data_IF_672218711330
#
_entry.id   IF_672218711330
#
_cell.length_a   1.000
_cell.length_b   1.000
_cell.length_c   1.000
_cell.angle_alpha   90.00
_cell.angle_beta   90.00
_cell.angle_gamma   90.00
#
_symmetry.space_group_name_H-M   'P 1'
#
loop_
_entity.id
_entity.type
_entity.pdbx_description
1 polymer ?
#
# COMPACT_ATOMS: atom_id res chain seq x y z
N UNK A 1 -41.38 60.16 -24.02
CA UNK A 1 -42.83 60.98 -24.68
C UNK A 1 -43.32 59.31 -25.05
N UNK A 2 -44.41 58.90 -24.54
CA UNK A 2 -44.90 57.97 -25.56
C UNK A 2 -44.86 56.43 -27.16
N UNK A 3 -44.72 54.90 -26.49
CA UNK A 3 -45.87 54.38 -26.38
C UNK A 3 -46.54 54.28 -27.63
N UNK A 4 -46.16 53.30 -28.63
CA UNK A 4 -47.56 52.45 -29.27
C UNK A 4 -46.99 51.47 -30.14
N UNK A 5 -47.27 50.64 -29.68
CA UNK A 5 -47.39 48.62 -30.34
C UNK A 5 -47.76 48.53 -31.68
N UNK A 6 -47.73 47.56 -32.08
CA UNK A 6 -46.90 46.52 -33.51
C UNK A 6 -47.93 46.62 -34.65
N UNK A 7 -47.75 46.56 -36.02
CA UNK A 7 -48.09 45.19 -37.44
C UNK A 7 -47.35 44.03 -37.53
N UNK A 8 -48.50 43.13 -37.31
CA UNK A 8 -48.20 41.95 -37.97
C UNK A 8 -48.99 41.97 -40.00
N UNK A 9 -48.15 41.05 -40.28
CA UNK A 9 -47.96 40.59 -41.91
C UNK A 9 -48.33 39.29 -41.89
N UNK A 10 -49.43 38.52 -42.18
CA UNK A 10 -49.64 37.70 -42.35
C UNK A 10 -49.38 36.69 -44.16
N UNK A 11 -48.95 35.72 -44.17
CA UNK A 11 -49.73 34.67 -45.09
C UNK A 11 -48.62 33.64 -45.70
N UNK A 12 -48.83 32.44 -46.46
CA UNK A 12 -50.20 31.68 -45.78
C UNK A 12 -49.78 30.04 -46.09
N UNK A 13 -50.22 28.93 -45.26
CA UNK A 13 -50.95 27.81 -45.38
C UNK A 13 -49.91 27.14 -46.57
N UNK A 14 -49.43 25.74 -46.45
CA UNK A 14 -49.76 24.62 -46.90
C UNK A 14 -50.09 23.09 -46.24
N UNK A 15 -51.21 22.31 -46.26
CA UNK A 15 -51.52 21.36 -45.60
C UNK A 15 -50.72 19.84 -45.74
N UNK A 16 -50.40 18.93 -45.51
CA UNK A 16 -50.62 17.68 -45.91
C UNK A 16 -51.46 16.67 -44.92
N UNK A 17 -52.30 16.06 -45.36
CA UNK A 17 -53.37 15.45 -44.24
C UNK A 17 -52.87 14.12 -43.83
N UNK A 18 -53.44 13.70 -42.83
CA UNK A 18 -53.22 12.69 -41.83
C UNK A 18 -54.38 11.34 -42.55
N UNK A 19 -53.55 10.21 -42.59
CA UNK A 19 -54.70 9.06 -42.39
C UNK A 19 -54.45 7.93 -41.21
N UNK A 20 -55.34 7.68 -40.59
CA UNK A 20 -55.90 7.10 -39.38
C UNK A 20 -55.97 5.64 -40.20
N UNK A 21 -55.70 4.39 -39.32
CA UNK A 21 -56.84 2.98 -39.26
C UNK A 21 -56.39 2.96 -38.08
N UNK A 22 -57.83 2.44 -37.25
CA UNK A 22 -57.81 1.29 -35.93
C UNK A 22 -58.48 0.72 -35.81
N UNK A 23 -58.01 -0.23 -35.07
CA UNK A 23 -58.25 -1.06 -34.05
C UNK A 23 -59.11 -2.58 -34.82
N UNK A 24 -59.09 -3.93 -34.11
CA UNK A 24 -59.89 -4.06 -32.46
C UNK A 24 -58.86 -5.19 -31.69
N UNK A 25 -59.46 -4.42 -30.38
CA UNK A 25 -59.07 -5.36 -29.29
C UNK A 25 -60.14 -6.84 -29.16
N UNK A 26 -59.22 -7.82 -28.88
CA UNK A 26 -60.13 -9.22 -28.28
C UNK A 26 -59.55 -9.27 -27.19
N UNK A 27 -60.22 -9.52 -25.75
CA UNK A 27 -59.22 -10.22 -24.50
C UNK A 27 -59.70 -11.66 -24.55
N UNK A 28 -58.67 -12.42 -24.03
CA UNK A 28 -59.27 -13.98 -22.87
C UNK A 28 -57.95 -13.92 -22.94
N UNK A 29 -57.16 -14.49 -21.28
CA UNK A 29 -57.61 -15.08 -19.94
C UNK A 29 -56.19 -15.78 -19.64
N UNK A 30 -55.69 -15.72 -18.64
CA UNK A 30 -55.60 -16.70 -17.62
C UNK A 30 -54.55 -17.77 -18.29
N UNK A 31 -53.10 -17.85 -17.19
CA UNK A 31 -52.78 -18.99 -16.65
C UNK A 31 -51.80 -20.08 -16.55
N UNK A 32 -50.55 -19.96 -17.51
CA UNK A 32 -49.26 -21.12 -17.05
C UNK A 32 -48.27 -21.05 -16.20
N UNK A 33 -47.89 -21.61 -15.21
CA UNK A 33 -46.83 -22.04 -14.35
C UNK A 33 -45.79 -21.83 -14.47
N UNK A 34 -44.97 -20.62 -14.12
CA UNK A 34 -43.16 -21.18 -13.89
C UNK A 34 -42.81 -21.00 -12.53
N UNK A 35 -42.91 -22.08 -11.68
CA UNK A 35 -42.10 -22.15 -9.79
C UNK A 35 -40.16 -22.26 -10.81
N UNK A 36 -40.13 -21.47 -10.12
CA UNK A 36 -38.41 -21.46 -10.07
C UNK A 36 -38.31 -20.98 -8.14
N UNK A 37 -38.10 -22.11 -7.23
CA UNK A 37 -37.34 -21.82 -6.23
C UNK A 37 -35.81 -21.38 -6.34
N UNK A 38 -36.06 -20.02 -6.50
CA UNK A 38 -34.25 -19.31 -6.51
C UNK A 38 -34.06 -19.01 -4.94
N UNK A 39 -33.55 -20.05 -4.10
CA UNK A 39 -33.51 -19.99 -2.27
C UNK A 39 -32.50 -18.72 -2.30
N UNK A 40 -32.76 -17.61 -1.33
CA UNK A 40 -31.38 -16.60 -1.12
C UNK A 40 -30.18 -17.79 -1.04
N UNK A 41 -29.19 -17.19 -1.38
CA UNK A 41 -27.98 -17.95 -1.35
C UNK A 41 -28.12 -16.60 -0.03
N UNK A 42 -28.04 -16.66 0.95
CA UNK A 42 -27.60 -16.36 2.30
C UNK A 42 -25.66 -16.13 2.15
N UNK A 43 -25.48 -14.57 1.65
CA UNK A 43 -23.77 -14.64 1.81
C UNK A 43 -24.12 -14.63 3.46
N UNK A 44 -23.03 -15.51 4.11
CA UNK A 44 -22.97 -15.83 5.24
C UNK A 44 -21.58 -14.68 5.43
N UNK A 45 -22.17 -13.64 5.74
CA UNK A 45 -21.35 -12.73 6.56
C UNK A 45 -21.01 -13.03 8.46
N UNK A 46 -19.72 -14.12 7.93
CA UNK A 46 -19.12 -14.30 9.26
C UNK A 46 -18.69 -13.31 10.23
N UNK A 47 -19.79 -13.07 10.52
CA UNK A 47 -19.25 -11.60 11.60
C UNK A 47 -18.76 -12.82 12.89
N UNK A 48 -17.16 -12.71 13.41
CA UNK A 48 -16.77 -13.03 14.24
C UNK A 48 -16.53 -12.27 15.27
N UNK A 49 -16.39 -11.76 16.25
CA UNK A 49 -16.38 -11.12 17.15
C UNK A 49 -15.48 -11.82 18.24
N UNK A 50 -14.08 -11.89 18.62
CA UNK A 50 -13.36 -12.44 19.84
C UNK A 50 -12.60 -12.88 19.11
N UNK A 51 -11.27 -12.89 19.22
CA UNK A 51 -9.61 -12.86 18.68
C UNK A 51 -9.19 -14.58 18.53
N UNK A 52 -8.29 -14.75 18.52
CA UNK A 52 -7.78 -14.14 17.15
C UNK A 52 -8.15 -15.20 15.67
N UNK A 53 -8.43 -14.50 14.80
CA UNK A 53 -8.39 -15.47 13.44
C UNK A 53 -7.20 -15.53 12.99
N UNK A 54 -7.00 -16.70 12.87
CA UNK A 54 -5.65 -17.35 12.04
C UNK A 54 -5.79 -16.28 10.71
N UNK A 55 -4.67 -15.42 10.60
CA UNK A 55 -4.70 -14.48 9.72
C UNK A 55 -4.06 -15.43 8.41
N UNK A 56 -4.51 -15.55 7.51
CA UNK A 56 -3.93 -16.40 5.54
C UNK A 56 -2.41 -15.49 6.04
N UNK A 57 -1.35 -15.93 6.26
CA UNK A 57 -0.23 -15.54 6.09
C UNK A 57 0.01 -14.93 4.68
N UNK A 58 -0.60 -15.08 3.84
CA UNK A 58 -1.04 -14.10 2.48
C UNK A 58 -0.80 -12.73 2.61
N UNK A 59 -1.57 -12.38 3.63
CA UNK A 59 -2.01 -10.48 4.16
C UNK A 59 -0.52 -9.75 4.79
N UNK A 60 0.05 -10.40 5.09
CA UNK A 60 1.52 -10.51 5.61
C UNK A 60 2.65 -10.67 4.85
N UNK A 61 2.19 -10.83 3.44
CA UNK A 61 3.45 -11.04 2.67
C UNK A 61 3.72 -9.82 1.96
N UNK A 62 3.52 -8.90 2.12
CA UNK A 62 3.72 -8.12 1.58
C UNK A 62 3.81 -6.83 2.51
N UNK A 63 4.69 -5.68 2.90
CA UNK A 63 5.24 -4.62 3.55
C UNK A 63 4.74 -3.40 3.06
N UNK A 64 4.04 -2.59 4.30
CA UNK A 64 3.45 -1.33 3.56
C UNK A 64 4.77 -0.17 2.92
N UNK A 65 5.92 -0.58 3.29
CA UNK A 65 6.53 0.40 2.59
C UNK A 65 8.08 -0.51 1.73
N UNK A 66 7.49 -1.74 1.87
CA UNK A 66 8.03 -2.63 0.42
C UNK A 66 8.57 -3.90 1.19
N UNK A 67 8.59 -4.89 0.68
CA UNK A 67 9.19 -6.43 0.09
C UNK A 67 10.52 -6.42 -0.20
N UNK A 68 10.54 -7.14 0.11
CA UNK A 68 12.45 -7.45 -0.24
C UNK A 68 13.12 -8.80 0.06
N UNK A 69 13.49 -9.49 -1.45
CA UNK A 69 13.87 -10.99 -1.11
C UNK A 69 15.37 -10.62 -0.53
N UNK A 70 16.15 -11.17 0.33
CA UNK A 70 17.99 -10.86 0.47
C UNK A 70 18.11 -12.39 0.47
N UNK A 71 18.75 -12.20 -0.41
CA UNK A 71 20.28 -13.15 -1.01
C UNK A 71 21.10 -12.82 -1.12
N UNK A 72 22.36 -13.89 -0.30
CA UNK A 72 23.73 -13.78 -0.07
C UNK A 72 24.79 -13.34 -1.46
N UNK A 73 24.05 -13.45 -2.58
CA UNK A 73 24.83 -13.64 -4.10
C UNK A 73 23.82 -12.26 -4.71
N UNK A 74 23.10 -11.51 -4.50
CA UNK A 74 22.09 -11.00 -5.32
C UNK A 74 21.74 -9.32 -4.24
N UNK A 75 22.15 -9.07 -3.67
CA UNK A 75 22.10 -8.02 -2.65
C UNK A 75 23.09 -7.52 -1.98
N UNK A 76 23.57 -6.11 -1.99
CA UNK A 76 24.53 -5.76 -1.22
C UNK A 76 23.91 -4.83 0.28
N UNK A 77 24.47 -5.62 1.16
CA UNK A 77 24.24 -5.11 2.47
C UNK A 77 25.71 -4.09 2.59
N UNK A 78 25.25 -2.77 3.49
CA UNK A 78 23.94 -2.41 3.99
C UNK A 78 23.02 -2.08 3.36
N UNK A 79 21.35 -3.00 3.39
CA UNK A 79 20.28 -2.49 2.58
C UNK A 79 19.61 -1.26 3.33
N UNK A 80 19.47 -0.29 2.90
CA UNK A 80 18.75 1.02 3.31
C UNK A 80 17.17 0.75 3.07
N UNK A 81 16.04 1.18 4.09
CA UNK A 81 14.80 1.27 3.82
C UNK A 81 13.89 2.35 4.51
N UNK A 82 13.10 3.22 4.05
CA UNK A 82 12.93 3.95 4.62
C UNK A 82 11.27 3.63 4.98
N UNK A 83 10.61 4.55 6.09
CA UNK A 83 9.43 4.12 6.44
C UNK A 83 9.17 5.47 7.58
N UNK A 84 7.32 5.40 7.70
CA UNK A 84 7.20 5.80 8.93
C UNK A 84 6.34 5.12 9.55
N UNK A 85 6.83 5.19 11.33
CA UNK A 85 6.59 4.46 12.51
C UNK A 85 5.32 4.99 13.25
N UNK A 86 4.73 3.70 14.20
CA UNK A 86 3.37 3.78 14.72
C UNK A 86 2.34 3.08 13.86
N UNK A 87 0.81 3.78 14.63
CA UNK A 87 0.04 2.88 14.01
C UNK A 87 -1.17 2.65 15.14
N UNK A 88 -2.75 2.36 14.92
CA UNK A 88 -3.48 1.88 15.26
C UNK A 88 -3.64 0.91 16.42
N UNK A 89 -2.70 -0.16 16.16
CA UNK A 89 -2.89 -1.44 16.75
C UNK A 89 -1.24 -1.21 17.52
N UNK A 90 -1.78 -2.05 18.57
CA UNK A 90 -0.87 -2.92 20.34
C UNK A 90 0.05 -3.27 19.45
N UNK A 91 1.66 -3.30 20.06
CA UNK A 91 2.63 -4.24 19.90
C UNK A 91 1.73 -5.30 20.67
N UNK A 92 2.21 -6.33 19.60
CA UNK A 92 1.66 -7.68 21.05
C UNK A 92 3.02 -8.19 22.07
N UNK A 93 2.51 -7.39 23.48
CA UNK A 93 3.46 -7.49 24.46
C UNK A 93 2.88 -8.84 25.18
N UNK A 94 3.71 -9.83 25.08
CA UNK A 94 3.07 -10.63 26.50
C UNK A 94 4.16 -11.98 26.48
N UNK A 95 3.86 -12.93 27.11
CA UNK A 95 4.76 -14.44 27.01
C UNK A 95 5.84 -14.61 25.76
N UNK A 96 4.85 -14.69 24.79
CA UNK A 96 5.69 -14.83 23.60
C UNK A 96 6.01 -14.10 22.11
N UNK A 97 5.66 -12.70 22.96
CA UNK A 97 6.57 -11.35 22.47
C UNK A 97 6.80 -10.46 23.41
N UNK A 98 7.71 -10.66 24.29
CA UNK A 98 8.35 -9.93 25.81
C UNK A 98 9.18 -8.48 24.75
N UNK A 99 9.02 -7.77 25.16
CA UNK A 99 9.39 -6.05 25.33
C UNK A 99 8.91 -5.48 23.99
N UNK A 100 8.06 -6.00 23.23
CA UNK A 100 7.24 -5.45 22.48
C UNK A 100 6.16 -3.99 22.81
N UNK A 101 6.65 -3.57 23.41
CA UNK A 101 5.65 -2.37 23.76
C UNK A 101 5.27 -1.15 22.87
N UNK A 102 4.28 -0.59 22.56
CA UNK A 102 4.27 0.61 21.61
C UNK A 102 2.78 0.25 20.94
N UNK A 103 3.39 1.02 19.74
CA UNK A 103 1.98 1.09 18.57
C UNK A 103 2.50 0.91 17.17
N UNK A 104 1.95 0.22 16.40
CA UNK A 104 2.34 -0.76 15.09
C UNK A 104 1.30 -0.43 14.15
N UNK A 105 1.37 -0.54 12.99
CA UNK A 105 0.61 -0.52 11.80
C UNK A 105 0.27 -1.77 11.69
N UNK A 106 -1.23 -2.01 11.17
CA UNK A 106 -2.05 -3.22 10.73
C UNK A 106 -1.19 -4.04 10.17
N UNK A 107 -0.68 -3.66 9.39
CA UNK A 107 0.48 -4.45 8.35
C UNK A 107 1.71 -4.44 8.84
N UNK A 108 2.99 -4.89 8.11
CA UNK A 108 3.83 -4.90 8.49
C UNK A 108 4.59 -3.66 7.83
N UNK A 109 5.77 -2.90 8.32
CA UNK A 109 6.23 -2.05 7.75
C UNK A 109 6.98 -2.52 6.45
N UNK A 110 7.76 -3.31 6.58
CA UNK A 110 8.60 -4.39 5.75
C UNK A 110 8.31 -5.77 5.91
N UNK A 111 8.89 -6.58 5.00
CA UNK A 111 8.79 -8.18 4.89
C UNK A 111 10.04 -8.31 4.45
N UNK A 112 11.02 -8.95 4.56
CA UNK A 112 12.17 -9.69 4.28
C UNK A 112 12.13 -11.14 4.26
N UNK A 113 12.93 -11.14 3.12
CA UNK A 113 12.67 -13.17 2.83
C UNK A 113 14.30 -13.50 2.97
N UNK A 114 14.50 -13.86 3.45
CA UNK A 114 16.33 -14.67 3.57
C UNK A 114 15.60 -16.43 3.03
N UNK A 115 17.21 -15.94 2.17
CA UNK A 115 17.04 -16.91 0.93
C UNK A 115 18.03 -18.68 2.05
N UNK A 116 18.56 -18.22 3.00
CA UNK A 116 19.51 -19.10 3.74
C UNK A 116 19.30 -18.18 5.34
N UNK A 117 20.12 -19.11 5.87
CA UNK A 117 20.36 -18.35 7.40
C UNK A 117 21.23 -17.32 7.43
N UNK A 118 21.30 -16.05 7.96
CA UNK A 118 21.74 -14.87 7.75
C UNK A 118 22.91 -14.66 9.25
N UNK A 119 24.17 -15.03 9.71
CA UNK A 119 24.92 -15.25 10.43
C UNK A 119 25.39 -13.96 10.49
N UNK A 120 24.98 -12.60 11.94
CA UNK A 120 26.19 -11.74 11.72
C UNK A 120 25.73 -10.70 11.64
N UNK A 121 23.89 -10.88 10.93
CA UNK A 121 23.30 -9.76 10.59
C UNK A 121 22.56 -8.43 11.64
N UNK A 122 22.54 -6.93 11.25
CA UNK A 122 21.92 -6.40 12.17
C UNK A 122 20.78 -5.71 11.34
N UNK A 123 20.03 -5.59 12.08
CA UNK A 123 18.52 -4.76 11.88
C UNK A 123 19.08 -3.51 12.49
N UNK A 124 18.78 -2.10 12.19
CA UNK A 124 18.77 -1.32 13.09
C UNK A 124 18.21 0.05 12.42
N UNK A 125 16.93 0.30 13.37
CA UNK A 125 16.27 1.90 12.87
C UNK A 125 16.98 2.99 13.18
N UNK A 126 16.50 4.17 12.42
CA UNK A 126 17.24 5.47 12.56
C UNK A 126 15.94 6.77 12.64
N UNK A 127 15.33 7.06 13.97
CA UNK A 127 14.48 8.04 13.79
C UNK A 127 14.72 8.97 14.77
N UNK A 128 14.00 9.90 14.68
CA UNK A 128 14.38 11.22 14.84
C UNK A 128 13.00 11.66 16.87
N UNK A 129 12.90 10.56 16.52
CA UNK A 129 11.56 9.96 17.40
C UNK A 129 11.65 8.64 18.07
N UNK A 130 10.97 8.41 19.47
CA UNK A 130 10.41 7.46 20.19
C UNK A 130 10.38 5.91 19.42
N UNK A 131 11.25 5.52 19.06
CA UNK A 131 10.72 4.17 17.91
C UNK A 131 10.83 2.54 18.60
N UNK A 132 10.39 1.23 18.40
CA UNK A 132 10.61 0.15 18.47
C UNK A 132 10.45 -0.68 17.56
N UNK A 133 11.21 -1.49 17.82
CA UNK A 133 11.60 -2.48 16.41
C UNK A 133 10.97 -3.67 16.52
N UNK A 134 10.03 -4.46 16.05
CA UNK A 134 9.46 -5.23 16.59
C UNK A 134 9.48 -6.23 14.75
N UNK A 135 10.13 -7.31 15.48
CA UNK A 135 9.89 -8.35 14.27
C UNK A 135 9.33 -10.24 14.45
N UNK A 136 8.64 -10.20 13.34
CA UNK A 136 8.03 -11.76 13.35
C UNK A 136 8.09 -12.67 12.41
N UNK A 137 9.48 -14.04 12.47
CA UNK A 137 10.06 -14.22 12.06
C UNK A 137 9.33 -15.63 12.40
N UNK A 138 10.55 -16.71 11.52
CA UNK A 138 10.10 -18.53 11.52
C UNK A 138 10.37 -18.66 13.24
N UNK A 139 11.18 -17.86 13.62
CA UNK A 139 11.11 -18.23 15.45
C UNK A 139 10.58 -17.63 16.30
N UNK A 140 9.43 -17.19 15.94
CA UNK A 140 8.27 -16.26 16.70
C UNK A 140 9.01 -14.76 16.26
N UNK A 141 8.23 -14.01 17.79
CA UNK A 141 8.39 -12.38 17.69
C UNK A 141 9.85 -11.93 18.57
N UNK A 142 10.80 -10.78 17.76
CA UNK A 142 11.78 -10.33 18.80
C UNK A 142 11.57 -8.87 18.20
N UNK A 143 11.59 -8.16 19.65
CA UNK A 143 11.56 -6.75 19.75
C UNK A 143 12.33 -6.04 20.63
N UNK A 144 12.86 -4.73 20.27
CA UNK A 144 14.07 -3.71 20.92
C UNK A 144 13.53 -2.57 20.75
N UNK A 145 13.86 -1.71 21.93
CA UNK A 145 13.48 -0.46 22.37
C UNK A 145 14.87 0.01 22.04
N UNK A 146 16.10 -0.68 22.16
CA UNK A 146 17.42 0.34 22.28
C UNK A 146 18.68 -0.75 21.41
N UNK A 147 19.91 -0.49 21.74
CA UNK A 147 20.99 -1.67 21.82
C UNK A 147 21.68 -1.01 20.72
N UNK A 148 21.20 -0.15 19.55
CA UNK A 148 21.99 0.74 18.74
C UNK A 148 22.21 1.91 19.16
N UNK A 149 23.12 2.83 17.65
CA UNK A 149 23.75 3.95 17.95
C UNK A 149 22.86 5.23 18.20
N UNK A 150 23.25 5.64 19.53
CA UNK A 150 22.70 6.73 20.26
C UNK A 150 21.25 6.04 20.73
N UNK A 151 21.21 4.80 21.42
CA UNK A 151 20.07 3.45 22.16
C UNK A 151 18.85 3.59 21.07
N UNK A 152 19.27 3.95 20.17
CA UNK A 152 18.23 3.71 18.71
C UNK A 152 17.70 1.94 18.26
N UNK A 153 16.85 1.78 18.60
CA UNK A 153 16.44 -0.03 18.71
C UNK A 153 16.94 -0.14 17.39
N UNK A 154 17.43 -1.60 17.85
CA UNK A 154 18.27 -2.01 16.73
C UNK A 154 18.44 -4.15 17.19
N UNK A 155 18.44 -4.93 16.63
CA UNK A 155 18.70 -6.13 16.94
C UNK A 155 19.59 -6.70 15.84
N UNK A 156 20.78 -7.46 16.75
CA UNK A 156 21.85 -8.68 15.86
C UNK A 156 21.75 -9.94 16.55
N UNK A 157 21.89 -10.88 15.76
CA UNK A 157 22.65 -12.02 15.43
C UNK A 157 22.37 -12.63 14.34
N UNK A 158 21.75 -14.50 14.40
CA UNK A 158 21.46 -14.61 13.23
C UNK A 158 19.84 -14.90 12.70
N UNK A 159 19.65 -14.75 11.70
CA UNK A 159 18.20 -14.81 11.21
C UNK A 159 17.96 -15.78 10.78
N UNK A 160 17.17 -16.47 10.79
CA UNK A 160 17.23 -18.13 10.15
C UNK A 160 16.40 -17.81 9.04
N UNK A 161 16.59 -18.94 7.74
CA UNK A 161 15.76 -18.84 6.85
C UNK A 161 14.77 -18.31 6.38
N UNK A 162 14.21 -17.78 5.76
CA UNK A 162 12.38 -17.32 5.73
C UNK A 162 11.81 -16.10 5.51
N UNK A 163 10.47 -15.78 5.89
CA UNK A 163 9.82 -14.59 5.77
C UNK A 163 9.85 -14.31 7.42
N UNK A 164 10.62 -12.76 7.10
CA UNK A 164 10.49 -12.00 8.17
C UNK A 164 9.68 -10.79 8.21
N UNK A 165 8.80 -10.43 9.04
CA UNK A 165 7.83 -9.19 9.11
C UNK A 165 8.20 -8.13 10.30
N UNK A 166 8.40 -6.95 9.54
CA UNK A 166 9.18 -5.93 10.50
C UNK A 166 8.10 -4.49 10.68
N UNK A 167 8.27 -4.19 11.59
CA UNK A 167 7.38 -2.99 12.33
C UNK A 167 8.60 -2.13 12.45
N UNK A 168 8.28 -1.25 12.90
CA UNK A 168 8.72 0.01 13.37
C UNK A 168 7.42 0.88 14.13
N UNK A 169 7.47 0.60 15.81
CA UNK A 169 5.98 0.86 16.59
C UNK A 169 6.66 2.51 16.87
N UNK A 170 5.66 3.30 16.99
CA UNK A 170 6.22 4.42 17.71
C UNK A 170 5.47 4.22 19.59
N UNK A 171 6.04 4.66 20.52
CA UNK A 171 6.17 4.68 22.31
C UNK A 171 4.93 4.99 22.35
N UNK A 172 4.37 5.89 21.53
CA UNK A 172 3.10 6.97 22.11
C UNK A 172 1.91 6.48 20.85
N UNK A 173 0.40 6.27 21.36
CA UNK A 173 -0.58 6.09 20.34
C UNK A 173 -0.55 7.37 19.39
N UNK A 174 -0.74 7.14 18.43
CA UNK A 174 -0.71 8.49 17.17
C UNK A 174 0.26 9.32 17.04
N UNK A 175 1.48 8.78 17.38
CA UNK A 175 3.11 9.65 17.16
C UNK A 175 3.36 8.57 15.95
N UNK A 176 4.37 9.67 15.00
CA UNK A 176 4.61 8.99 13.66
C UNK A 176 5.59 9.88 13.68
N UNK A 177 7.10 8.92 13.22
CA UNK A 177 8.33 9.37 13.37
C UNK A 177 8.75 8.67 11.65
N UNK A 178 9.23 9.58 11.18
CA UNK A 178 9.80 9.32 9.94
C UNK A 178 11.03 8.37 10.40
N UNK A 179 11.29 7.25 9.54
CA UNK A 179 12.70 6.22 9.92
C UNK A 179 13.31 5.96 8.47
N UNK A 180 15.09 5.78 8.73
CA UNK A 180 15.38 4.28 7.99
C UNK A 180 15.93 3.66 8.59
N UNK A 181 15.52 2.26 8.36
CA UNK A 181 16.02 0.93 8.52
C UNK A 181 16.79 0.29 8.00
N UNK A 182 17.83 -0.02 8.51
CA UNK A 182 19.72 -0.26 8.22
C UNK A 182 19.67 -1.67 8.26
N UNK A 183 19.69 -2.65 6.99
CA UNK A 183 19.82 -4.13 7.73
C UNK A 183 20.86 -4.73 6.94
N UNK A 184 22.16 -4.94 7.97
CA UNK A 184 23.79 -4.95 7.32
C UNK A 184 24.41 -6.21 8.14
N UNK A 185 25.95 -6.46 7.76
CA UNK A 185 26.74 -6.90 8.63
C UNK A 185 26.89 -6.27 9.64
N UNK A 186 26.46 -6.69 10.93
CA UNK A 186 26.77 -6.38 12.24
C UNK A 186 28.35 -5.69 12.21
N UNK A 187 28.05 -4.43 12.68
CA UNK A 187 29.68 -3.96 13.12
C UNK A 187 30.91 -4.59 13.71
N UNK A 188 31.84 -4.85 13.46
CA UNK A 188 32.71 -5.75 13.82
C UNK A 188 33.03 -5.07 15.14
N UNK A 189 32.86 -5.24 16.26
CA UNK A 189 33.80 -4.84 17.03
C UNK A 189 35.12 -5.11 17.52
N UNK A 190 35.66 -4.08 17.19
CA UNK A 190 37.25 -4.57 16.82
C UNK A 190 37.38 -4.41 18.78
N UNK A 191 37.74 -5.69 19.42
CA UNK A 191 38.24 -6.01 20.26
C UNK A 191 39.33 -5.37 20.09
N UNK A 192 40.37 -4.22 21.26
CA UNK A 192 41.34 -3.23 21.28
C UNK A 192 42.47 -4.76 20.54
N UNK A 193 43.36 -4.53 19.42
CA UNK A 193 44.00 -5.69 19.10
C UNK A 193 44.83 -6.52 20.32
N UNK A 194 45.08 -7.47 20.66
CA UNK A 194 46.17 -7.90 21.65
C UNK A 194 47.42 -7.11 21.04
N UNK A 195 48.10 -6.25 22.29
CA UNK A 195 49.64 -5.87 21.38
C UNK A 195 50.24 -6.90 21.13
N UNK A 196 50.84 -6.39 20.08
CA UNK A 196 52.21 -8.03 19.05
C UNK A 196 52.80 -8.51 19.75
N UNK A 197 52.54 -9.81 20.14
CA UNK A 197 53.54 -10.54 21.12
C UNK A 197 54.61 -10.46 20.30
N UNK A 198 55.95 -10.43 20.71
CA UNK A 198 57.11 -10.44 19.67
C UNK A 198 57.49 -12.00 19.25
N UNK A 199 57.56 -11.81 17.77
CA UNK A 199 57.64 -13.07 17.36
C UNK A 199 58.87 -14.12 17.24
N UNK A 200 58.05 -15.47 18.14
CA UNK A 200 59.01 -16.73 18.02
C UNK A 200 58.30 -17.48 16.93
N UNK A 201 59.10 -17.63 15.90
CA UNK A 201 59.91 -18.76 15.49
C UNK A 201 58.58 -19.69 14.22
N UNK A 202 59.38 -19.43 12.92
CA UNK A 202 58.97 -20.13 11.83
C UNK A 202 60.07 -21.41 11.83
N UNK A 203 59.55 -22.33 11.21
CA UNK A 203 58.98 -23.52 10.93
C UNK A 203 59.16 -24.66 11.22
N UNK A 204 58.09 -25.76 11.21
CA UNK A 204 58.11 -26.87 10.94
C UNK A 204 57.35 -27.57 9.87
N UNK A 205 57.35 -28.14 8.88
CA UNK A 205 56.82 -28.63 7.77
C UNK A 205 55.67 -30.14 8.02
N UNK A 206 54.52 -29.68 7.82
CA UNK A 206 53.66 -30.75 7.66
C UNK A 206 53.28 -30.95 6.48
N UNK A 207 53.46 -32.32 6.11
CA UNK A 207 53.39 -32.54 4.39
C UNK A 207 51.42 -32.78 4.40
N UNK A 208 51.49 -32.64 3.27
CA UNK A 208 50.34 -32.82 2.47
C UNK A 208 49.58 -34.14 2.56
N UNK A 209 48.02 -34.18 3.22
CA UNK A 209 47.13 -35.20 3.40
C UNK A 209 46.76 -35.26 1.83
N UNK A 210 46.36 -36.86 1.34
CA UNK A 210 45.61 -36.98 0.07
C UNK A 210 44.03 -36.55 0.51
N UNK A 211 43.38 -36.23 -0.43
CA UNK A 211 42.36 -36.02 -0.28
C UNK A 211 41.37 -37.32 -0.58
N UNK A 212 40.17 -37.16 -0.06
CA UNK A 212 39.33 -38.66 0.00
C UNK A 212 38.28 -38.91 -1.22
N UNK A 213 38.27 -40.06 -1.87
CA UNK A 213 37.72 -40.66 -2.46
C UNK A 213 36.41 -40.07 -3.11
N UNK A 214 35.90 -39.81 -4.30
CA UNK A 214 34.53 -39.26 -4.30
C UNK A 214 33.34 -40.26 -3.89
N UNK A 215 32.10 -40.45 -3.55
CA UNK A 215 31.25 -41.02 -2.62
C UNK A 215 30.73 -41.73 -4.25
N UNK A 216 30.41 -43.58 -4.28
CA UNK A 216 30.14 -43.90 -5.36
C UNK A 216 28.02 -43.40 -5.33
N UNK A 217 27.63 -43.13 -6.65
CA UNK A 217 26.42 -42.47 -7.11
C UNK A 217 25.57 -43.68 -6.92
N UNK A 218 24.61 -44.04 -5.66
CA UNK A 218 24.06 -45.51 -6.29
C UNK A 218 22.72 -44.26 -7.08
N UNK A 219 22.37 -45.32 -8.15
CA UNK A 219 21.22 -44.20 -9.21
C UNK A 219 20.00 -45.00 -8.85
N UNK A 220 19.19 -44.27 -8.46
CA UNK A 220 17.07 -44.09 -7.84
C UNK A 220 16.57 -44.14 -9.08
N UNK A 221 16.00 -44.98 -9.63
CA UNK A 221 14.51 -45.17 -10.18
C UNK A 221 14.10 -43.66 -10.57
N UNK A 222 12.97 -43.31 -11.17
CA UNK A 222 12.32 -41.84 -11.44
C UNK A 222 11.00 -42.82 -11.05
N UNK A 223 10.67 -42.19 -9.87
CA UNK A 223 9.28 -41.73 -9.25
C UNK A 223 8.04 -40.75 -9.69
N UNK A 224 7.31 -41.05 -10.58
CA UNK A 224 6.02 -40.39 -10.66
C UNK A 224 5.55 -38.74 -11.09
N UNK A 225 5.47 -38.07 -12.58
CA UNK A 225 4.89 -36.88 -12.68
C UNK A 225 3.97 -37.11 -12.24
N UNK A 226 3.30 -36.32 -11.22
CA UNK A 226 2.16 -35.65 -11.44
C UNK A 226 1.60 -35.18 -12.41
N UNK A 227 -0.23 -35.89 -13.00
CA UNK A 227 -1.38 -35.54 -14.09
C UNK A 227 -1.39 -33.51 -14.11
N UNK A 228 -1.49 -33.15 -14.97
CA UNK A 228 -2.13 -31.71 -15.15
C UNK A 228 -3.08 -32.34 -14.94
N UNK A 229 -3.85 -32.09 -14.03
CA UNK A 229 -6.32 -32.04 -13.82
C UNK A 229 -5.91 -30.28 -14.31
N UNK A 230 -6.80 -30.56 -15.67
CA UNK A 230 -7.45 -30.14 -16.82
C UNK A 230 -8.55 -28.95 -15.86
N UNK A 231 -8.66 -27.79 -16.63
CA UNK A 231 -10.23 -27.22 -16.21
C UNK A 231 -10.82 -26.71 -14.51
N UNK A 232 -10.40 -25.69 -14.13
CA UNK A 232 -11.34 -24.58 -13.45
C UNK A 232 -11.77 -23.44 -14.10
N UNK A 233 -12.64 -22.68 -14.65
CA UNK A 233 -12.59 -21.77 -14.85
C UNK A 233 -11.97 -20.60 -14.51
N UNK A 234 -11.24 -20.10 -16.06
CA UNK A 234 -10.37 -18.86 -15.70
C UNK A 234 -11.32 -17.44 -15.13
N UNK A 235 -11.30 -17.05 -13.62
CA UNK A 235 -11.99 -15.66 -13.35
C UNK A 235 -11.84 -14.61 -13.96
N UNK A 236 -12.84 -13.66 -14.84
CA UNK A 236 -12.81 -12.63 -15.49
C UNK A 236 -11.18 -11.92 -15.16
N UNK A 237 -10.27 -11.46 -16.33
CA UNK A 237 -9.26 -10.02 -15.47
C UNK A 237 -9.91 -9.20 -14.88
N UNK A 238 -9.46 -8.83 -13.96
CA UNK A 238 -10.02 -8.03 -12.81
C UNK A 238 -9.87 -6.47 -13.31
N UNK A 239 -10.49 -5.56 -13.26
CA UNK A 239 -10.62 -4.24 -13.78
C UNK A 239 -8.94 -4.14 -13.65
N UNK A 240 -8.20 -3.23 -14.58
CA UNK A 240 -6.74 -2.66 -14.72
C UNK A 240 -7.14 -0.95 -13.80
N UNK A 241 -6.32 -0.74 -13.01
CA UNK A 241 -6.33 0.23 -12.81
C UNK A 241 -5.43 1.42 -13.01
N UNK A 242 -5.91 2.86 -13.45
CA UNK A 242 -5.08 3.72 -14.56
C UNK A 242 -5.39 5.27 -13.75
N UNK A 243 -4.10 5.53 -14.20
CA UNK A 243 -3.93 6.92 -14.11
C UNK A 243 -3.11 7.92 -14.22
N UNK A 244 -4.10 8.79 -15.06
CA UNK A 244 -3.82 10.00 -16.73
C UNK A 244 -3.12 11.31 -15.98
N UNK A 245 -2.19 11.37 -15.84
CA UNK A 245 -1.39 13.12 -15.36
C UNK A 245 -0.76 13.83 -16.09
N UNK A 246 -0.27 15.18 -15.60
CA UNK A 246 1.24 15.96 -15.50
C UNK A 246 1.82 15.63 -14.19
N UNK A 247 2.67 15.87 -14.27
CA UNK A 247 4.04 16.34 -12.95
C UNK A 247 4.54 17.32 -13.65
N UNK A 248 4.24 18.74 -13.09
CA UNK A 248 4.58 20.10 -14.18
C UNK A 248 4.16 19.81 -15.92
N UNK A 249 4.74 19.63 -16.68
CA UNK A 249 4.63 19.64 -17.98
C UNK A 249 4.67 17.86 -18.14
N UNK A 250 5.26 17.95 -17.47
CA UNK A 250 5.76 16.09 -17.76
C UNK A 250 4.68 14.93 -18.12
N UNK A 251 3.57 14.76 -19.10
CA UNK A 251 2.63 13.61 -19.00
C UNK A 251 3.28 12.44 -18.32
N UNK A 252 2.39 11.87 -18.02
CA UNK A 252 2.22 10.50 -16.75
C UNK A 252 1.29 9.75 -16.98
N UNK A 253 1.72 8.54 -17.18
CA UNK A 253 0.26 7.47 -17.07
C UNK A 253 0.65 5.84 -16.59
N UNK A 254 0.23 5.45 -15.61
CA UNK A 254 0.59 4.46 -15.00
C UNK A 254 -0.92 3.42 -14.77
N UNK A 255 -0.41 2.13 -15.36
CA UNK A 255 -1.83 0.87 -15.40
C UNK A 255 -1.09 -0.41 -14.62
N UNK A 256 -1.54 -0.34 -14.01
CA UNK A 256 -1.33 -1.98 -13.26
C UNK A 256 -2.91 -2.56 -12.64
N UNK A 257 -2.69 -3.89 -12.22
CA UNK A 257 -3.55 -4.14 -11.86
C UNK A 257 -4.37 -4.09 -10.59
N UNK A 258 -3.62 -3.35 -9.65
CA UNK A 258 -4.03 -3.23 -8.35
C UNK A 258 -3.70 -1.74 -8.31
N UNK A 259 -4.10 -0.70 -6.84
CA UNK A 259 -3.56 0.75 -6.55
C UNK A 259 -2.08 0.68 -6.20
N UNK A 260 -1.59 -0.57 -5.25
CA UNK A 260 -0.50 -0.62 -4.57
C UNK A 260 1.04 -0.85 -6.14
N UNK A 261 0.17 -1.51 -7.24
CA UNK A 261 1.12 -1.57 -8.18
C UNK A 261 1.69 -0.55 -9.05
N UNK A 262 0.36 0.42 -9.00
CA UNK A 262 0.44 1.83 -9.93
C UNK A 262 1.45 2.72 -8.75
N UNK A 263 1.06 2.71 -7.60
CA UNK A 263 1.50 3.48 -6.75
C UNK A 263 3.25 2.79 -7.03
N UNK A 264 3.70 1.85 -6.96
CA UNK A 264 5.11 1.20 -7.27
C UNK A 264 5.88 1.59 -8.45
N UNK A 265 4.76 1.53 -9.58
CA UNK A 265 5.17 1.95 -10.96
C UNK A 265 5.85 3.74 -10.76
N UNK A 266 4.85 4.49 -10.31
CA UNK A 266 5.19 5.64 -9.74
C UNK A 266 6.89 6.03 -8.95
N UNK A 267 6.56 5.33 -8.13
CA UNK A 267 7.56 5.57 -7.02
C UNK A 267 9.43 5.00 -7.88
N UNK A 268 9.13 3.90 -8.77
CA UNK A 268 10.25 3.34 -9.58
C UNK A 268 10.34 4.61 -10.92
N UNK A 269 9.31 5.07 -11.65
CA UNK A 269 9.55 6.16 -12.37
C UNK A 269 9.99 7.26 -11.99
N UNK A 270 9.54 8.08 -10.82
CA UNK A 270 10.69 9.20 -10.11
C UNK A 270 11.92 8.87 -9.17
N UNK A 271 12.04 7.28 -9.54
CA UNK A 271 13.14 6.80 -8.37
C UNK A 271 14.78 7.26 -9.29
N UNK A 272 13.98 7.24 -10.59
CA UNK A 272 14.44 7.12 -12.18
C UNK A 272 14.82 8.98 -12.62
N UNK A 273 13.57 9.26 -12.18
CA UNK A 273 13.46 10.85 -12.47
C UNK A 273 14.08 11.91 -11.41
N UNK A 274 15.43 11.55 -10.84
CA UNK A 274 15.90 12.09 -9.86
C UNK A 274 15.71 13.88 -10.10
N UNK A 275 15.87 14.13 -11.01
CA UNK A 275 15.74 15.59 -11.27
C UNK A 275 14.24 16.40 -11.44
N UNK A 276 13.30 15.45 -10.85
CA UNK A 276 11.89 15.80 -11.03
C UNK A 276 11.29 16.19 -9.30
N UNK A 277 12.30 16.91 -9.04
CA UNK A 277 12.01 17.74 -7.40
C UNK A 277 11.32 18.76 -6.80
N UNK A 278 10.93 19.55 -8.16
CA UNK A 278 10.77 21.02 -7.64
C UNK A 278 8.81 20.61 -8.14
N UNK A 279 8.16 19.84 -7.96
CA UNK A 279 6.92 19.53 -8.82
C UNK A 279 5.85 20.32 -7.85
N UNK A 280 4.94 21.34 -7.94
CA UNK A 280 3.97 22.14 -7.66
C UNK A 280 2.86 21.93 -8.14
N UNK A 281 2.67 22.22 -9.64
CA UNK A 281 1.47 21.57 -10.53
C UNK A 281 1.35 20.04 -10.85
N UNK A 282 0.42 19.61 -10.50
CA UNK A 282 -0.13 18.60 -10.88
C UNK A 282 -1.30 18.20 -11.84
N UNK A 283 -1.58 17.75 -12.77
CA UNK A 283 -3.09 17.32 -13.60
C UNK A 283 -3.13 16.05 -13.39
N UNK A 284 -4.65 15.80 -12.53
CA UNK A 284 -5.38 14.44 -12.58
C UNK A 284 -6.97 14.02 -13.39
N UNK A 285 -6.64 13.37 -14.19
CA UNK A 285 -7.73 13.20 -14.75
C UNK A 285 -8.56 14.63 -15.81
N UNK A 286 -7.26 15.73 -16.24
CA UNK A 286 -7.98 16.51 -16.55
C UNK A 286 -8.18 17.85 -15.44
N UNK A 287 -7.66 17.80 -14.30
CA UNK A 287 -8.33 18.80 -13.14
C UNK A 287 -6.62 18.92 -12.87
N UNK A 288 -6.50 20.65 -12.99
CA UNK A 288 -5.12 20.76 -12.38
C UNK A 288 -5.42 21.24 -10.98
N UNK A 289 -3.76 20.80 -9.92
CA UNK A 289 -3.75 21.17 -8.81
C UNK A 289 -2.63 21.86 -8.50
N UNK A 290 -2.67 23.00 -7.83
CA UNK A 290 -1.51 23.34 -7.27
C UNK A 290 -0.99 23.47 -5.79
N UNK A 291 0.20 23.16 -5.59
CA UNK A 291 0.73 23.52 -4.19
C UNK A 291 0.62 24.86 -4.04
N UNK A 292 0.42 25.22 -3.11
CA UNK A 292 0.67 27.04 -2.65
C UNK A 292 2.14 27.10 -2.31
N UNK A 293 2.59 26.53 -0.89
CA UNK A 293 3.49 26.48 -0.45
C UNK A 293 4.89 25.46 -0.30
N UNK A 294 5.04 25.43 -1.59
CA UNK A 294 6.14 24.61 -1.52
C UNK A 294 5.93 23.62 -3.23
N UNK A 295 6.95 22.10 -2.54
CA UNK A 295 6.98 21.19 -3.85
C UNK A 295 6.89 20.14 -3.15
N UNK A 296 5.82 19.19 -3.68
CA UNK A 296 5.94 17.77 -3.11
C UNK A 296 6.47 16.87 -3.18
N UNK A 297 7.04 16.28 -2.31
CA UNK A 297 8.32 15.43 -2.64
C UNK A 297 7.98 13.57 -3.30
N UNK A 298 8.56 13.08 -3.92
CA UNK A 298 8.05 12.03 -4.70
C UNK A 298 7.14 10.90 -4.04
N UNK A 299 7.84 11.01 -2.86
CA UNK A 299 6.67 10.27 -1.81
C UNK A 299 4.75 10.52 -1.79
N UNK A 300 4.62 11.91 -1.79
CA UNK A 300 3.62 12.65 -1.76
C UNK A 300 3.05 12.62 -3.32
N UNK A 301 3.54 12.97 -3.87
CA UNK A 301 3.64 12.85 -5.79
C UNK A 301 2.47 11.19 -5.89
N UNK A 302 3.39 10.07 -5.26
CA UNK A 302 2.72 8.98 -5.41
C UNK A 302 2.00 8.45 -5.01
N UNK A 303 1.65 8.81 -3.72
CA UNK A 303 0.84 8.68 -2.45
C UNK A 303 -0.71 9.18 -3.62
N UNK A 304 -0.08 10.60 -3.93
CA UNK A 304 -1.44 11.38 -4.96
C UNK A 304 -2.36 10.55 -6.13
N UNK A 305 -0.66 9.62 -6.50
CA UNK A 305 -1.16 9.10 -8.35
C UNK A 305 -2.32 7.76 -7.16
N UNK A 306 -1.78 6.97 -6.49
CA UNK A 306 -2.97 6.17 -5.70
C UNK A 306 -3.89 6.74 -5.52
N UNK A 307 -3.94 7.73 -4.70
CA UNK A 307 -5.23 8.72 -4.18
C UNK A 307 -6.46 9.14 -5.47
N UNK A 308 -6.01 8.49 -6.97
CA UNK A 308 -6.59 8.96 -7.97
C UNK A 308 -6.28 8.07 -8.96
N UNK A 309 -6.22 6.73 -8.39
CA UNK A 309 -6.21 5.39 -9.63
C UNK A 309 -7.75 5.02 -9.89
N UNK A 310 -8.04 4.98 -10.97
CA UNK A 310 -9.50 4.64 -11.32
C UNK A 310 -9.54 3.35 -11.94
N UNK A 311 -10.04 2.85 -11.63
CA UNK A 311 -10.83 1.22 -12.73
C UNK A 311 -11.04 1.68 -14.36
N UNK A 312 -9.93 0.59 -15.11
CA UNK A 312 -10.12 1.39 -16.45
C UNK A 312 -11.65 1.52 -17.19
N UNK A 313 -12.30 2.65 -17.50
CA UNK A 313 -13.12 2.78 -18.06
C UNK A 313 -14.30 4.09 -16.99
N UNK A 314 -14.11 4.14 -15.64
CA UNK A 314 -14.49 4.43 -14.88
C UNK A 314 -14.34 5.95 -15.04
N UNK A 315 -15.62 6.50 -14.67
CA UNK A 315 -16.08 7.92 -14.39
C UNK A 315 -16.28 8.84 -13.28
N UNK A 316 -15.48 9.70 -13.54
CA UNK A 316 -15.48 10.57 -12.32
C UNK A 316 -16.46 10.71 -11.50
N UNK A 317 -17.86 10.55 -12.10
CA UNK A 317 -19.50 10.88 -11.63
C UNK A 317 -19.48 9.13 -11.31
N UNK A 318 -18.73 8.00 -11.24
CA UNK A 318 -18.92 6.83 -10.44
C UNK A 318 -17.93 6.78 -9.35
N UNK A 319 -17.29 7.75 -8.50
CA UNK A 319 -16.31 7.81 -7.71
C UNK A 319 -16.87 7.79 -6.12
N UNK A 320 -16.71 7.14 -5.62
CA UNK A 320 -17.14 7.15 -3.83
C UNK A 320 -17.28 8.48 -3.67
N UNK A 321 -15.66 9.21 -4.03
CA UNK A 321 -15.22 10.13 -2.72
C UNK A 321 -14.41 10.82 -3.90
N UNK A 322 -14.29 11.83 -4.12
CA UNK A 322 -13.48 12.94 -5.35
C UNK A 322 -13.50 14.43 -4.44
N UNK A 323 -12.47 14.50 -3.99
CA UNK A 323 -11.96 15.89 -3.41
C UNK A 323 -10.85 16.20 -3.36
N UNK A 324 -10.28 17.25 -2.21
CA UNK A 324 -9.20 17.86 -1.83
C UNK A 324 -9.10 17.88 -0.58
N UNK A 325 -7.91 17.69 0.08
CA UNK A 325 -7.82 17.53 1.57
C UNK A 325 -6.47 18.53 1.37
N UNK A 326 -6.43 20.10 2.00
CA UNK A 326 -4.96 20.71 2.16
C UNK A 326 -4.22 20.53 1.01
N UNK A 327 -5.21 21.06 -0.79
CA UNK A 327 -4.33 20.65 -1.86
C UNK A 327 -4.02 19.88 -2.19
N UNK A 328 -4.45 18.29 -1.73
CA UNK A 328 -4.08 17.24 -2.21
C UNK A 328 -5.44 16.31 -2.85
N UNK A 329 -5.43 16.03 -4.08
CA UNK A 329 -6.82 15.65 -4.63
C UNK A 329 -6.66 14.43 -4.33
N UNK A 330 -7.93 13.72 -4.39
CA UNK A 330 -8.16 12.44 -4.58
C UNK A 330 -9.54 12.23 -5.23
N UNK A 331 -9.46 10.87 -5.88
CA UNK A 331 -10.61 10.38 -6.89
C UNK A 331 -10.99 8.82 -6.33
N UNK A 332 -11.26 8.69 -5.61
CA UNK A 332 -11.38 7.02 -4.72
C UNK A 332 -12.71 6.67 -5.29
N UNK A 333 -12.67 5.44 -5.77
CA UNK A 333 -14.06 4.33 -6.74
C UNK A 333 -13.64 2.90 -6.03
N UNK A 334 -14.77 2.28 -5.71
CA UNK A 334 -14.86 1.21 -5.12
C UNK A 334 -15.99 1.15 -4.10
N UNK A 335 -16.07 0.05 -2.35
CA UNK A 335 -16.86 0.16 -1.64
C UNK A 335 -16.34 1.30 -0.75
N UNK A 336 -16.75 1.46 0.65
CA UNK A 336 -16.71 2.44 1.71
C UNK A 336 -15.12 1.68 2.64
N UNK A 337 -15.33 0.22 2.33
CA UNK A 337 -14.17 -0.44 2.60
C UNK A 337 -12.61 -0.48 1.61
N UNK A 338 -12.95 -0.15 0.61
CA UNK A 338 -11.80 0.23 -0.31
C UNK A 338 -11.30 1.83 -0.16
N UNK A 339 -12.60 2.68 -0.09
CA UNK A 339 -12.35 4.35 0.33
C UNK A 339 -11.39 4.43 2.12
N UNK A 340 -11.70 3.71 2.89
CA UNK A 340 -11.02 3.37 4.22
C UNK A 340 -9.89 2.92 4.11
N UNK A 341 -9.86 1.90 3.30
CA UNK A 341 -8.26 0.96 2.60
C UNK A 341 -7.30 2.18 2.23
N UNK A 342 -8.03 2.75 1.42
CA UNK A 342 -7.26 3.79 0.67
C UNK A 342 -6.29 4.90 1.11
N UNK A 343 -7.45 5.60 1.98
CA UNK A 343 -7.30 6.94 2.42
C UNK A 343 -6.22 6.52 4.21
N UNK A 344 -6.41 5.49 4.04
CA UNK A 344 -5.33 4.78 5.31
C UNK A 344 -4.18 4.77 4.90
N UNK A 345 -3.82 4.36 3.80
CA UNK A 345 -2.85 3.71 3.60
C UNK A 345 -1.73 5.30 2.62
N UNK A 346 -2.63 5.92 1.86
CA UNK A 346 -1.66 6.78 0.90
C UNK A 346 -2.36 8.45 1.59
N UNK A 347 -3.18 8.73 2.03
CA UNK A 347 -3.49 10.01 2.90
C UNK A 347 -2.51 10.67 3.51
N UNK A 348 -1.57 9.90 4.74
CA UNK A 348 -1.09 10.28 5.48
C UNK A 348 0.66 10.68 5.05
N UNK A 349 1.01 9.86 3.50
CA UNK A 349 1.83 10.34 2.88
C UNK A 349 1.68 11.44 2.03
N UNK A 350 0.57 11.20 1.72
CA UNK A 350 0.49 12.29 0.46
C UNK A 350 0.20 14.02 1.08
N UNK A 351 -0.48 14.11 2.73
CA UNK A 351 -0.77 15.31 3.20
C UNK A 351 -0.12 15.33 4.56
N UNK A 352 0.59 16.43 4.99
CA UNK A 352 1.20 16.55 6.70
C UNK A 352 -0.57 16.89 7.03
N UNK A 353 -0.42 16.33 8.10
CA UNK A 353 -1.86 16.40 8.62
C UNK A 353 -1.97 16.94 9.88
N UNK A 354 -0.63 17.36 10.42
CA UNK A 354 -0.55 18.49 10.86
C UNK A 354 -1.31 19.69 11.59
N UNK A 355 -1.63 20.08 9.71
CA UNK A 355 -2.64 21.22 9.60
C UNK A 355 -3.70 21.31 9.08
N UNK A 356 -4.58 19.80 8.37
CA UNK A 356 -5.44 19.22 7.91
C UNK A 356 -6.74 20.21 8.65
N UNK A 357 -7.39 21.04 7.99
CA UNK A 357 -8.25 21.95 8.79
C UNK A 357 -9.06 22.32 7.48
N UNK A 358 -9.03 22.15 6.12
CA UNK A 358 -9.41 22.24 4.99
C UNK A 358 -9.88 21.12 3.76
N UNK A 359 -11.40 20.77 4.02
CA UNK A 359 -11.61 19.39 3.32
C UNK A 359 -12.54 19.57 2.45
N UNK A 360 -12.82 19.25 0.88
CA UNK A 360 -13.72 19.55 0.12
C UNK A 360 -13.85 17.62 -0.04
N UNK A 361 -15.39 17.33 -0.25
CA UNK A 361 -15.47 15.63 -0.78
C UNK A 361 -17.02 16.20 -1.48
N UNK A 362 -17.13 15.61 -2.60
CA UNK A 362 -18.27 15.48 -3.93
C UNK A 362 -19.00 16.90 -3.79
N UNK A 363 -17.91 18.06 -3.53
CA UNK A 363 -18.64 19.54 -3.51
C UNK A 363 -19.05 19.96 -2.55
N UNK A 364 -18.70 19.46 -1.34
CA UNK A 364 -19.15 19.68 0.37
C UNK A 364 -17.88 20.06 0.39
N UNK A 365 -18.03 21.16 1.22
CA UNK A 365 -17.00 21.76 1.71
C UNK A 365 -17.16 21.68 3.72
N UNK A 366 -16.30 21.62 4.24
CA UNK A 366 -15.62 21.02 5.71
C UNK A 366 -14.76 22.14 5.96
N UNK A 367 -14.12 22.43 7.49
CA UNK A 367 -13.56 23.65 7.62
C UNK A 367 -13.54 23.65 9.17
N UNK A 368 -12.22 23.29 9.96
CA UNK A 368 -12.17 23.17 11.34
C UNK A 368 -10.98 24.54 11.38
N UNK A 369 -12.15 25.59 12.32
CA UNK A 369 -11.19 27.06 12.40
C UNK A 369 -10.86 27.32 13.65
N UNK A 370 -10.66 26.25 14.38
CA UNK A 370 -10.19 25.56 16.00
C UNK A 370 -9.20 24.92 15.78
N UNK A 371 -8.54 24.52 15.06
CA UNK A 371 -7.44 23.54 15.35
C UNK A 371 -7.56 22.53 14.38
N UNK A 372 -6.98 21.20 13.84
CA UNK A 372 -6.53 20.53 13.22
C UNK A 372 -7.28 18.70 13.20
N UNK A 373 -7.80 18.87 12.30
CA UNK A 373 -8.71 17.03 12.29
C UNK A 373 -6.67 15.93 12.44
N UNK A 374 -7.02 15.06 12.97
CA UNK A 374 -5.89 14.16 13.00
C UNK A 374 -7.42 12.86 11.88
N UNK A 375 -5.71 12.08 11.25
CA UNK A 375 -6.39 11.32 10.38
C UNK A 375 -7.52 10.56 10.15
N UNK A 376 -8.13 10.05 11.52
CA UNK A 376 -9.02 8.70 11.64
C UNK A 376 -10.19 9.84 11.89
N UNK A 377 -10.11 11.16 12.25
CA UNK A 377 -11.27 12.48 12.33
C UNK A 377 -11.49 12.76 10.57
N UNK A 378 -10.58 12.80 9.86
CA UNK A 378 -10.48 13.61 8.05
C UNK A 378 -11.36 11.89 7.47
N UNK A 379 -10.75 10.83 7.70
CA UNK A 379 -11.48 9.35 7.07
C UNK A 379 -13.05 9.19 7.34
N UNK A 380 -13.27 9.39 8.75
CA UNK A 380 -14.61 9.27 9.19
C UNK A 380 -15.54 10.62 8.33
N UNK A 381 -14.66 11.20 8.19
CA UNK A 381 -15.62 13.10 7.36
C UNK A 381 -15.78 12.32 5.88
N UNK A 382 -14.62 12.12 5.37
CA UNK A 382 -14.91 11.86 4.18
C UNK A 382 -15.55 10.28 3.78
N UNK A 383 -15.57 9.51 4.65
CA UNK A 383 -16.27 8.39 4.09
C UNK A 383 -18.15 9.15 4.76
N UNK A 384 -18.75 10.25 5.86
CA UNK A 384 -19.62 10.45 5.86
C UNK A 384 -19.62 11.06 4.87
N UNK A 385 -19.22 11.97 3.88
CA UNK A 385 -19.91 12.96 2.66
C UNK A 385 -19.91 12.37 1.56
N UNK A 386 -19.00 10.92 1.67
CA UNK A 386 -19.13 10.16 0.37
C UNK A 386 -20.31 8.83 0.24
N UNK A 387 -20.56 9.04 -1.06
CA UNK A 387 -21.73 8.37 -1.75
C UNK A 387 -22.21 6.74 -0.78
N UNK A 388 -21.85 6.75 0.37
CA UNK A 388 -21.29 5.30 0.54
C UNK A 388 -22.87 5.47 1.47
#
# INVERSE_FOLDING_TARGET
>A
MMSSIPRQSESPFRHHTAALHRVPLALAAATLLLAFLAGPAAAQTTTCLKEPCPRPDTELSQGTFGTQRISPAGRELPLRLAGTSGGPADAPDGDDAPGCAGFLGVHPDHVLTFSRDMAELRVEVRSRGATLLALHGPDGWVCSDGGGQNDQPALQGTFTAGTWRIWVASADMGAYHNYTLEVGPAPVVQEPSPRPRPDRTRPDRVRPIPPPAPPVVEEREPRHRPRPDRHRPEPAPAPTFVVRGQFEDIDVRFEAATIAEVHQQCTAFLGQARNLTLVDDVVFHGRAWRNVSGFWSHEALCAMVALNARPQGASAEHALARGNLEGVPFEIHGSPDDLRAILNQYLPVAVDMTWADDLEVNGQTRRNRTGYWNLEEVIMLILSLSDA
#
